data_IF_130029763898
#
_entry.id   IF_130029763898
#
_cell.length_a   1.000
_cell.length_b   1.000
_cell.length_c   1.000
_cell.angle_alpha   90.00
_cell.angle_beta   90.00
_cell.angle_gamma   90.00
#
_symmetry.space_group_name_H-M   'P 1'
#
loop_
_entity.id
_entity.type
_entity.pdbx_description
1 polymer ?
#
# COMPACT_ATOMS: atom_id res chain seq x y z
N UNK A 1 -6.12 8.73 14.35
CA UNK A 1 -5.38 8.47 13.64
C UNK A 1 -6.20 7.26 12.58
N UNK A 2 -7.67 7.09 13.04
CA UNK A 2 -8.90 6.61 11.71
C UNK A 2 -8.98 7.52 10.79
N UNK A 3 -9.19 8.78 11.26
CA UNK A 3 -9.50 9.99 10.66
C UNK A 3 -8.49 10.16 8.68
N UNK A 4 -7.38 10.14 8.70
CA UNK A 4 -6.57 9.80 7.65
C UNK A 4 -7.23 8.69 6.66
N UNK A 5 -7.70 7.46 6.93
CA UNK A 5 -8.04 7.00 5.93
C UNK A 5 -9.29 7.47 5.23
N UNK A 6 -10.95 8.27 5.81
CA UNK A 6 -11.44 8.55 5.70
C UNK A 6 -11.67 9.27 3.98
N UNK A 7 -10.27 10.28 4.00
CA UNK A 7 -9.69 11.18 2.84
C UNK A 7 -8.91 10.28 2.01
N UNK A 8 -8.54 9.07 1.41
CA UNK A 8 -7.87 8.50 0.72
C UNK A 8 -8.82 8.28 -0.26
N UNK A 9 -8.32 8.38 -1.98
CA UNK A 9 -9.19 8.44 -2.54
C UNK A 9 -9.35 6.84 -3.17
N UNK A 10 -10.16 6.22 -2.40
CA UNK A 10 -10.73 4.51 -2.86
C UNK A 10 -11.93 5.07 -4.35
N UNK A 11 -10.97 3.65 -5.45
CA UNK A 11 -11.47 3.54 -6.39
C UNK A 11 -12.77 2.93 -6.57
N UNK A 12 -13.52 2.54 -7.21
CA UNK A 12 -15.07 2.05 -6.81
C UNK A 12 -14.69 0.79 -6.57
N UNK A 13 -13.83 -0.13 -6.65
CA UNK A 13 -13.41 -1.37 -6.31
C UNK A 13 -13.29 -1.78 -4.72
N UNK A 14 -12.89 -0.65 -4.02
CA UNK A 14 -12.50 -0.20 -3.11
C UNK A 14 -10.80 -0.54 -2.67
N UNK A 15 -9.69 0.26 -3.91
CA UNK A 15 -8.75 -0.15 -3.81
C UNK A 15 -7.95 1.23 -4.31
N UNK A 16 -6.67 1.32 -4.00
CA UNK A 16 -5.55 2.37 -4.60
C UNK A 16 -4.46 1.72 -4.51
N UNK A 17 -3.87 2.50 -5.71
CA UNK A 17 -2.77 2.24 -6.20
C UNK A 17 -1.51 2.52 -5.50
N UNK A 18 -0.34 1.43 -4.84
CA UNK A 18 0.50 1.48 -3.79
C UNK A 18 2.16 1.19 -4.74
N UNK A 19 2.63 1.99 -4.26
CA UNK A 19 4.36 2.17 -5.66
C UNK A 19 5.39 2.00 -4.28
N UNK A 20 6.07 1.09 -4.04
CA UNK A 20 6.67 0.72 -3.54
C UNK A 20 8.28 1.24 -4.07
N UNK A 21 8.93 2.02 -3.51
CA UNK A 21 10.44 2.87 -3.76
C UNK A 21 11.32 2.39 -2.97
N UNK A 22 12.56 2.14 -3.94
CA UNK A 22 13.82 2.18 -2.77
C UNK A 22 14.10 3.68 -2.22
N UNK A 23 14.52 3.43 -0.80
CA UNK A 23 14.28 4.57 0.23
C UNK A 23 15.74 5.62 -0.12
N UNK A 24 16.62 5.31 -0.54
CA UNK A 24 18.16 5.95 -1.19
C UNK A 24 18.28 6.31 -2.33
N UNK A 25 17.84 5.94 -3.21
CA UNK A 25 18.06 6.00 -4.70
C UNK A 25 16.98 6.52 -5.51
N UNK A 26 15.69 6.26 -4.72
CA UNK A 26 14.21 6.69 -5.35
C UNK A 26 13.86 6.03 -6.31
N UNK A 27 14.62 4.41 -6.88
CA UNK A 27 14.15 3.64 -7.45
C UNK A 27 12.49 2.66 -7.12
N UNK A 28 11.82 3.13 -8.21
CA UNK A 28 10.57 2.68 -8.09
C UNK A 28 10.60 1.27 -8.14
N UNK A 29 10.06 0.37 -7.77
CA UNK A 29 10.65 -1.02 -7.37
C UNK A 29 9.15 -1.83 -7.77
N UNK A 30 7.90 -1.55 -7.64
CA UNK A 30 6.98 -1.91 -7.68
C UNK A 30 5.35 -1.33 -7.79
N UNK A 31 4.02 -1.63 -8.63
CA UNK A 31 3.11 -0.64 -8.46
C UNK A 31 2.09 -1.84 -7.88
N UNK A 32 1.47 -1.75 -7.29
CA UNK A 32 0.32 -2.86 -6.47
C UNK A 32 -1.35 -2.06 -6.15
N UNK A 33 -1.74 -2.69 -6.01
CA UNK A 33 -3.51 -2.54 -5.47
C UNK A 33 -3.54 -3.11 -4.18
N UNK A 34 -4.20 -1.85 -3.51
CA UNK A 34 -4.08 -2.15 -1.71
C UNK A 34 -5.40 -2.22 -1.57
N UNK A 35 -6.36 -3.02 -0.99
CA UNK A 35 -7.23 -2.16 0.22
C UNK A 35 -7.28 -1.58 1.44
N UNK A 36 -7.95 -1.18 2.08
CA UNK A 36 -8.14 -0.39 3.52
C UNK A 36 -7.37 -1.76 4.55
N UNK A 37 -7.70 -3.18 3.98
CA UNK A 37 -7.31 -3.71 5.14
C UNK A 37 -6.22 -4.04 5.10
N UNK A 38 -5.49 -4.37 3.75
CA UNK A 38 -3.66 -4.50 3.64
C UNK A 38 -2.74 -2.99 3.81
N UNK A 39 -3.35 -2.08 3.74
CA UNK A 39 -3.30 -0.83 4.21
C UNK A 39 -2.80 -0.42 5.68
N UNK A 40 -3.84 -0.76 6.49
CA UNK A 40 -3.79 -1.46 7.46
C UNK A 40 -2.58 -2.15 8.32
N UNK A 41 -2.59 -3.11 7.90
CA UNK A 41 -1.79 -4.16 8.48
C UNK A 41 -0.10 -3.40 7.96
N UNK A 42 -0.09 -2.51 6.97
CA UNK A 42 1.12 -1.92 6.62
C UNK A 42 1.70 -1.29 7.42
N UNK A 43 0.79 0.40 8.08
CA UNK A 43 0.57 0.80 8.90
C UNK A 43 0.97 0.39 10.19
N UNK A 44 0.62 -0.71 10.47
CA UNK A 44 0.49 -1.45 11.88
C UNK A 44 2.06 -1.90 12.29
N UNK A 45 2.79 -1.83 10.95
CA UNK A 45 4.01 -2.60 10.93
C UNK A 45 3.85 -4.22 10.11
N UNK A 46 3.39 -4.50 9.72
CA UNK A 46 3.34 -5.99 8.72
C UNK A 46 3.95 -5.75 7.49
N UNK A 47 5.80 -5.88 7.49
CA UNK A 47 6.64 -5.80 6.53
C UNK A 47 6.32 -6.04 4.88
N UNK A 48 5.26 -7.20 5.00
CA UNK A 48 5.18 -8.33 4.04
C UNK A 48 4.15 -7.56 2.71
N UNK A 49 4.93 -6.55 2.28
CA UNK A 49 4.76 -6.21 0.99
C UNK A 49 5.30 -7.05 0.05
N UNK A 50 6.59 -7.11 0.00
CA UNK A 50 7.07 -8.19 -0.46
C UNK A 50 6.66 -9.39 -0.90
N UNK A 51 5.65 -9.98 0.02
CA UNK A 51 5.21 -11.20 -0.51
C UNK A 51 3.37 -11.16 -1.36
N UNK A 52 3.33 -10.13 -1.72
CA UNK A 52 1.55 -9.68 -2.75
C UNK A 52 2.04 -10.39 -4.27
N UNK A 53 3.30 -9.70 -3.92
CA UNK A 53 4.21 -9.84 -5.84
C UNK A 53 5.16 -10.74 -6.15
N UNK A 54 4.78 -11.95 -5.85
CA UNK A 54 5.83 -13.44 -5.92
C UNK A 54 4.42 -14.31 -6.42
N UNK A 55 3.97 -14.32 -7.45
CA UNK A 55 3.47 -15.67 -7.51
C UNK A 55 4.37 -16.74 -7.48
#
# INVERSE_FOLDING_TARGET
>A
MTDVLRHIPWNPLGLIPAITQQHDIGEVLMLAWMNEKALLQYIAGAQQLWALVTL
#
